data_IF_744167025722
#
_entry.id   IF_744167025722
#
_cell.length_a   1.000
_cell.length_b   1.000
_cell.length_c   1.000
_cell.angle_alpha   90.00
_cell.angle_beta   90.00
_cell.angle_gamma   90.00
#
_symmetry.space_group_name_H-M   'P 1'
#
loop_
_entity.id
_entity.type
_entity.pdbx_description
1 polymer ?
#
# COMPACT_ATOMS: atom_id res chain seq x y z
N UNK A 1 24.53 -19.92 2.13
CA UNK A 1 23.58 -20.28 3.00
C UNK A 1 22.97 -21.34 2.46
N UNK A 2 22.66 -22.31 2.76
CA UNK A 2 21.39 -23.34 2.37
C UNK A 2 20.29 -22.84 3.11
N UNK A 3 19.18 -22.64 1.75
CA UNK A 3 17.81 -22.51 2.03
C UNK A 3 17.69 -23.14 3.94
N UNK A 4 17.01 -22.61 4.66
CA UNK A 4 16.86 -23.49 6.01
C UNK A 4 15.33 -24.10 5.50
N UNK A 5 14.64 -24.36 4.11
CA UNK A 5 13.08 -24.48 3.99
C UNK A 5 13.65 -25.63 2.99
N UNK A 6 12.54 -26.50 2.50
CA UNK A 6 12.53 -27.50 1.27
C UNK A 6 11.93 -26.81 0.26
N UNK A 7 12.02 -27.58 -1.43
CA UNK A 7 11.32 -26.87 -1.97
C UNK A 7 9.72 -27.42 -2.05
N UNK A 8 9.74 -28.25 -1.43
CA UNK A 8 8.47 -28.89 -0.97
C UNK A 8 7.80 -28.96 0.56
N UNK A 9 8.45 -28.22 0.96
CA UNK A 9 8.07 -27.88 2.66
C UNK A 9 6.21 -27.36 2.48
N UNK A 10 5.36 -28.06 3.03
CA UNK A 10 4.30 -27.87 2.57
C UNK A 10 3.60 -27.10 4.69
N UNK A 11 4.64 -27.16 5.40
CA UNK A 11 4.55 -26.36 6.82
C UNK A 11 4.83 -24.82 6.48
N UNK A 12 5.19 -24.42 5.43
CA UNK A 12 5.61 -23.19 5.86
C UNK A 12 4.98 -22.16 4.50
N UNK A 13 4.90 -21.08 4.61
CA UNK A 13 4.16 -19.93 4.23
C UNK A 13 5.13 -19.25 3.43
N UNK A 14 4.96 -18.98 1.29
CA UNK A 14 6.29 -18.29 0.98
C UNK A 14 4.83 -16.82 0.43
N UNK A 15 5.40 -15.45 1.16
CA UNK A 15 4.91 -14.27 0.01
C UNK A 15 5.87 -14.22 -0.48
N UNK A 16 5.50 -13.69 -1.67
CA UNK A 16 6.34 -12.54 -3.07
C UNK A 16 6.13 -11.36 -2.34
N UNK A 17 6.93 -10.51 -2.14
CA UNK A 17 6.70 -8.71 -2.03
C UNK A 17 6.67 -8.44 -0.48
N UNK A 18 7.45 -7.40 0.32
CA UNK A 18 7.06 -7.16 1.28
C UNK A 18 6.38 -5.54 1.74
N UNK A 19 5.76 -5.40 0.55
CA UNK A 19 5.05 -4.06 0.62
C UNK A 19 3.67 -4.16 1.38
N UNK A 20 2.83 -3.53 1.45
CA UNK A 20 1.80 -3.16 2.32
C UNK A 20 0.98 -4.50 2.38
N UNK A 21 0.78 -5.19 1.51
CA UNK A 21 -0.24 -6.76 1.51
C UNK A 21 0.25 -7.71 2.15
N UNK A 22 1.74 -8.03 1.36
CA UNK A 22 2.80 -9.12 1.99
C UNK A 22 3.55 -8.80 3.47
N UNK A 23 3.85 -7.90 3.45
CA UNK A 23 4.40 -6.95 5.13
C UNK A 23 2.75 -7.28 5.72
N UNK A 24 1.99 -6.76 5.97
CA UNK A 24 0.32 -7.17 6.86
C UNK A 24 0.00 -8.84 6.88
N UNK A 25 0.20 -9.61 5.60
CA UNK A 25 -0.01 -11.09 5.86
C UNK A 25 0.99 -11.62 6.65
N UNK A 26 2.38 -11.58 6.40
CA UNK A 26 3.50 -12.21 6.66
C UNK A 26 3.07 -11.91 8.67
N UNK A 27 2.87 -10.67 8.87
CA UNK A 27 3.01 -9.93 10.26
C UNK A 27 1.72 -10.86 11.03
N UNK A 28 0.50 -11.02 10.43
CA UNK A 28 -0.64 -11.78 10.63
C UNK A 28 -1.08 -13.57 10.67
N UNK A 29 -0.09 -13.76 10.05
CA UNK A 29 0.46 -15.70 9.72
C UNK A 29 1.58 -15.61 11.34
N UNK A 30 2.64 -14.91 11.33
CA UNK A 30 3.46 -14.89 12.25
C UNK A 30 2.98 -14.89 13.69
N UNK A 31 1.92 -14.00 13.32
CA UNK A 31 1.94 -13.94 15.05
C UNK A 31 0.97 -15.42 15.57
N UNK A 32 -0.14 -16.11 14.57
CA UNK A 32 -0.67 -17.29 14.90
C UNK A 32 0.19 -18.41 14.86
N UNK A 33 1.87 -17.84 14.82
CA UNK A 33 2.36 -18.99 15.00
C UNK A 33 3.09 -19.95 14.08
N UNK A 34 2.34 -19.46 12.32
CA UNK A 34 2.29 -19.90 10.95
C UNK A 34 3.83 -19.40 10.76
N UNK A 35 4.91 -20.69 10.17
CA UNK A 35 5.91 -20.13 9.42
C UNK A 35 5.88 -19.89 8.01
N UNK A 36 6.69 -18.65 7.98
CA UNK A 36 6.53 -17.66 6.63
C UNK A 36 7.87 -17.41 6.36
N UNK A 37 8.00 -17.40 4.73
CA UNK A 37 9.11 -16.94 3.72
C UNK A 37 8.96 -15.68 2.98
N UNK A 38 9.01 -14.54 3.29
CA UNK A 38 8.85 -14.14 2.32
C UNK A 38 10.17 -13.34 1.57
N UNK A 39 9.74 -13.38 0.56
CA UNK A 39 10.67 -12.84 -0.84
C UNK A 39 10.23 -11.55 -0.88
N UNK A 40 11.75 -10.52 -1.28
CA UNK A 40 11.43 -9.36 -1.32
C UNK A 40 12.93 -9.22 -2.37
N UNK A 41 12.75 -8.38 -3.55
CA UNK A 41 13.63 -8.06 -4.63
C UNK A 41 14.25 -7.10 -4.13
N UNK A 42 13.76 -6.23 -3.29
CA UNK A 42 14.67 -4.80 -2.68
C UNK A 42 15.25 -5.03 -1.31
N UNK A 43 16.60 -3.93 -1.06
CA UNK A 43 17.40 -3.95 -0.33
C UNK A 43 16.09 -3.56 1.01
N UNK A 44 17.06 -3.64 2.10
CA UNK A 44 16.69 -3.14 3.74
C UNK A 44 17.18 -1.31 3.54
N UNK A 45 16.45 -0.94 4.10
CA UNK A 45 17.05 0.63 4.36
C UNK A 45 16.50 0.94 5.87
N UNK A 46 17.46 1.78 6.68
CA UNK A 46 17.18 1.93 7.88
C UNK A 46 16.43 3.38 7.72
N UNK A 47 15.73 3.96 8.84
CA UNK A 47 15.01 5.46 8.82
C UNK A 47 15.99 6.21 8.55
N UNK A 48 17.32 6.16 8.93
CA UNK A 48 18.15 7.06 8.36
C UNK A 48 18.82 7.12 7.00
N UNK A 49 18.11 6.39 6.13
CA UNK A 49 18.43 6.19 4.80
C UNK A 49 17.67 7.10 4.04
N UNK A 50 16.04 7.41 4.70
CA UNK A 50 15.16 8.03 4.04
C UNK A 50 15.46 9.23 4.34
N UNK A 51 15.43 10.48 3.43
CA UNK A 51 15.83 11.84 2.87
C UNK A 51 14.68 12.83 3.17
N UNK A 52 14.42 13.51 4.11
CA UNK A 52 13.55 14.02 3.74
C UNK A 52 13.34 15.56 3.06
N UNK A 53 13.73 15.39 1.95
CA UNK A 53 14.20 16.32 0.53
C UNK A 53 13.33 15.31 -0.53
N UNK A 54 12.30 15.83 -1.01
CA UNK A 54 11.89 15.53 -1.86
C UNK A 54 12.05 15.18 -3.67
N UNK A 55 13.23 15.98 -3.70
CA UNK A 55 13.70 15.65 -5.11
C UNK A 55 15.24 14.93 -4.81
N UNK A 56 15.68 14.89 -3.48
CA UNK A 56 16.66 13.64 -3.57
C UNK A 56 16.18 12.52 -3.06
N UNK A 57 15.13 12.75 -2.34
CA UNK A 57 14.19 11.27 -2.04
C UNK A 57 13.84 10.83 -3.42
N UNK A 58 13.55 11.69 -4.74
CA UNK A 58 12.69 10.82 -5.84
C UNK A 58 14.57 10.23 -7.05
N UNK A 59 15.21 10.84 -6.40
CA UNK A 59 16.32 10.22 -7.24
C UNK A 59 17.45 9.15 -6.49
N UNK A 60 16.87 8.85 -5.46
CA UNK A 60 17.41 7.70 -4.52
C UNK A 60 16.48 6.09 -4.04
N UNK A 61 15.79 6.33 -3.55
CA UNK A 61 14.84 6.22 -3.00
C UNK A 61 13.83 5.38 -3.74
N UNK A 62 12.92 6.93 -4.15
CA UNK A 62 11.39 6.73 -4.91
C UNK A 62 11.85 5.98 -6.21
N UNK A 63 12.90 5.94 -7.29
CA UNK A 63 12.69 5.70 -8.10
C UNK A 63 13.71 3.97 -8.13
N UNK A 64 12.53 3.24 -8.58
CA UNK A 64 13.09 1.55 -8.18
C UNK A 64 13.33 1.40 -10.04
N UNK A 65 14.07 1.11 -10.89
CA UNK A 65 14.01 0.24 -11.48
C UNK A 65 13.20 1.17 -13.09
N UNK A 66 14.17 1.63 -13.97
CA UNK A 66 13.78 2.41 -15.14
C UNK A 66 13.34 1.46 -16.02
N UNK A 67 13.29 -0.28 -15.55
CA UNK A 67 13.04 -0.77 -16.48
C UNK A 67 11.23 -1.42 -15.98
N UNK A 68 10.84 -0.56 -15.02
CA UNK A 68 9.54 -1.20 -14.83
C UNK A 68 8.58 0.39 -15.36
N UNK A 69 9.55 0.99 -16.15
CA UNK A 69 8.84 2.42 -17.53
C UNK A 69 9.64 2.24 -18.70
N UNK A 70 10.38 0.97 -19.04
CA UNK A 70 10.51 0.74 -20.00
C UNK A 70 9.72 -0.52 -20.74
N UNK A 71 9.53 -0.73 -21.78
CA UNK A 71 8.99 -1.29 -23.04
C UNK A 71 8.07 -1.40 -23.74
N UNK A 72 6.91 -2.18 -23.65
CA UNK A 72 5.92 -2.01 -24.87
C UNK A 72 4.61 -1.17 -24.54
N UNK A 73 4.58 -0.56 -22.86
CA UNK A 73 3.40 -0.52 -22.42
C UNK A 73 3.45 1.12 -23.37
N UNK A 74 1.93 2.29 -23.79
CA UNK A 74 1.39 3.11 -23.67
C UNK A 74 2.23 3.96 -22.88
N UNK A 75 2.53 3.45 -21.33
CA UNK A 75 3.27 5.06 -20.32
C UNK A 75 4.34 4.45 -21.03
N UNK A 76 5.73 3.69 -20.83
CA UNK A 76 6.63 3.59 -21.14
C UNK A 76 6.99 4.32 -22.37
N UNK A 77 6.63 4.05 -23.66
CA UNK A 77 6.67 4.68 -24.97
C UNK A 77 6.49 6.46 -24.80
N UNK A 78 5.53 6.30 -24.14
CA UNK A 78 5.21 8.30 -24.25
C UNK A 78 5.50 8.83 -22.99
N UNK A 79 6.24 8.16 -22.13
CA UNK A 79 7.06 9.07 -20.93
C UNK A 79 7.97 8.38 -20.75
N UNK A 80 9.20 7.89 -21.58
CA UNK A 80 10.33 6.93 -21.76
C UNK A 80 11.21 7.49 -20.31
N UNK A 81 11.54 6.35 -19.43
CA UNK A 81 12.27 6.95 -18.29
C UNK A 81 11.86 7.76 -17.16
N UNK A 82 10.44 8.08 -17.83
CA UNK A 82 9.45 8.51 -16.03
C UNK A 82 9.44 7.81 -14.72
N UNK A 83 10.14 7.71 -13.88
CA UNK A 83 10.63 7.21 -12.87
C UNK A 83 8.92 7.34 -12.57
N UNK A 84 9.22 5.44 -12.07
CA UNK A 84 7.78 4.91 -11.14
C UNK A 84 7.58 4.99 -9.79
N UNK A 85 6.67 5.43 -9.34
CA UNK A 85 6.43 5.16 -7.76
C UNK A 85 6.41 4.21 -7.33
N UNK A 86 6.87 3.30 -7.48
CA UNK A 86 7.28 1.99 -7.13
C UNK A 86 8.64 2.15 -6.69
N UNK A 87 8.37 1.47 -5.37
CA UNK A 87 9.96 1.55 -4.51
C UNK A 87 10.13 -0.48 -4.27
N UNK A 88 11.22 -0.77 -5.19
CA UNK A 88 12.13 -1.72 -4.59
C UNK A 88 12.51 -1.99 -3.35
N UNK A 89 12.16 -2.13 -2.30
CA UNK A 89 12.45 -2.35 -0.93
C UNK A 89 11.90 -2.72 0.08
N UNK A 90 12.11 -3.29 1.33
CA UNK A 90 11.45 -4.14 2.35
C UNK A 90 10.67 -3.13 3.16
N UNK A 91 9.12 -3.29 2.87
CA UNK A 91 7.89 -2.08 2.74
C UNK A 91 7.57 -2.02 1.54
N UNK A 92 8.17 -2.50 0.57
CA UNK A 92 7.68 -1.62 -0.89
C UNK A 92 7.49 -0.04 -0.81
N UNK A 93 6.14 0.46 -1.58
CA UNK A 93 6.02 1.55 -1.74
C UNK A 93 5.48 2.30 -0.39
N UNK A 94 5.49 1.66 0.37
CA UNK A 94 4.62 2.24 1.49
C UNK A 94 5.73 2.96 2.49
N UNK A 95 6.92 2.74 2.15
CA UNK A 95 8.24 3.66 2.83
C UNK A 95 8.43 4.83 2.89
N UNK A 96 7.23 5.27 1.72
CA UNK A 96 7.05 6.96 1.19
C UNK A 96 5.71 7.08 1.40
N UNK A 97 5.16 6.38 1.55
CA UNK A 97 3.38 6.89 2.47
C UNK A 97 3.49 8.03 2.44
N UNK A 98 2.67 9.00 2.09
CA UNK A 98 2.54 10.23 2.64
C UNK A 98 1.69 10.82 3.75
N UNK A 99 0.80 9.60 4.59
CA UNK A 99 0.02 9.57 5.58
C UNK A 99 -1.34 9.78 5.07
N UNK A 100 -1.51 9.21 3.60
CA UNK A 100 -3.47 9.52 3.64
C UNK A 100 -4.02 8.22 3.65
N UNK A 101 -5.12 7.62 4.21
CA UNK A 101 -5.73 7.02 4.46
C UNK A 101 -7.02 6.38 4.56
N UNK A 102 -7.23 7.01 3.07
CA UNK A 102 -8.36 7.05 2.67
C UNK A 102 -9.21 5.44 2.60
N UNK A 103 -10.30 5.14 3.08
CA UNK A 103 -11.14 4.14 2.72
C UNK A 103 -11.51 4.06 1.43
N UNK A 104 -11.51 2.70 0.17
CA UNK A 104 -12.28 2.78 -0.94
C UNK A 104 -13.50 2.99 -0.55
N UNK A 105 -14.40 4.13 -1.48
CA UNK A 105 -15.60 3.83 -1.20
C UNK A 105 -16.74 2.53 -1.85
N UNK A 106 -17.92 2.98 -1.52
CA UNK A 106 -18.50 1.81 -2.15
C UNK A 106 -18.76 1.37 -3.44
N UNK A 107 -19.31 2.43 -4.02
CA UNK A 107 -19.08 2.33 -5.87
C UNK A 107 -17.92 2.03 -6.04
N UNK A 108 -16.46 2.09 -5.75
CA UNK A 108 -15.61 1.91 -5.98
C UNK A 108 -15.34 -0.28 -6.10
N UNK A 109 -16.27 -0.22 -5.26
CA UNK A 109 -16.20 -2.01 -5.43
C UNK A 109 -17.18 -2.61 -6.26
N UNK A 110 -17.80 -1.66 -6.49
CA UNK A 110 -18.91 -1.79 -7.77
C UNK A 110 -18.51 -0.79 -9.44
N UNK A 111 -17.62 -0.50 -9.69
CA UNK A 111 -17.16 0.19 -10.55
C UNK A 111 -18.20 -0.41 -12.39
N UNK A 112 -18.52 -1.66 -12.30
CA UNK A 112 -19.25 -2.16 -14.00
C UNK A 112 -20.24 -1.70 -13.63
N UNK A 113 -21.01 -1.90 -12.29
CA UNK A 113 -22.52 -1.29 -12.06
C UNK A 113 -22.60 -0.15 -11.86
N UNK A 114 -21.75 0.61 -11.73
CA UNK A 114 -21.80 1.84 -11.27
C UNK A 114 -21.46 2.77 -12.38
N UNK A 115 -20.80 2.65 -13.87
CA UNK A 115 -20.37 3.12 -14.35
C UNK A 115 -20.82 2.78 -15.87
N UNK A 116 -20.93 1.09 -15.87
CA UNK A 116 -21.73 0.51 -17.26
C UNK A 116 -20.42 0.02 -17.84
N UNK A 117 -20.71 -0.66 -19.44
CA UNK A 117 -19.34 -1.20 -20.05
C UNK A 117 -19.06 0.94 -20.66
N UNK A 118 -17.76 0.77 -20.85
CA UNK A 118 -17.01 1.63 -21.38
C UNK A 118 -15.85 1.00 -22.12
N UNK A 119 -16.06 1.75 -23.51
CA UNK A 119 -14.75 1.39 -24.37
C UNK A 119 -13.58 1.60 -24.13
N UNK A 120 -12.51 0.25 -24.40
CA UNK A 120 -11.65 0.44 -24.07
C UNK A 120 -10.96 0.05 -22.45
N UNK A 121 -12.32 -0.19 -21.81
CA UNK A 121 -12.21 -0.47 -20.37
C UNK A 121 -12.40 -1.85 -19.79
N UNK A 122 -11.82 -2.34 -19.11
CA UNK A 122 -12.02 -3.57 -18.71
C UNK A 122 -12.71 -3.29 -17.10
N UNK A 123 -13.99 -2.90 -16.61
CA UNK A 123 -14.34 -2.60 -15.47
C UNK A 123 -15.28 -4.27 -15.42
N UNK A 124 -14.63 -4.57 -13.73
CA UNK A 124 -15.17 -5.65 -12.93
C UNK A 124 -15.77 -5.14 -11.59
N UNK A 125 -16.74 -5.85 -11.06
CA UNK A 125 -17.10 -5.55 -9.85
C UNK A 125 -16.29 -6.13 -8.94
N UNK A 126 -15.61 -5.98 -7.33
CA UNK A 126 -15.51 -6.75 -6.96
C UNK A 126 -16.36 -8.12 -6.32
N UNK A 127 -15.67 -9.07 -6.09
CA UNK A 127 -16.72 -9.51 -5.10
C UNK A 127 -16.78 -9.92 -3.90
N UNK A 128 -16.54 -8.34 -3.00
CA UNK A 128 -16.60 -7.83 -1.71
C UNK A 128 -17.12 -6.48 -1.79
N UNK A 129 -17.72 -6.09 -0.72
CA UNK A 129 -18.50 -4.78 -0.08
C UNK A 129 -17.37 -4.30 0.96
N UNK A 130 -17.83 -2.72 0.53
CA UNK A 130 -17.48 -1.94 2.07
C UNK A 130 -17.30 -2.89 3.33
N UNK A 131 -18.65 -2.97 3.42
CA UNK A 131 -19.14 -3.67 4.71
C UNK A 131 -18.70 -5.23 5.03
N UNK A 132 -18.20 -6.02 3.87
CA UNK A 132 -17.55 -6.95 4.35
C UNK A 132 -15.76 -7.21 4.93
N UNK A 133 -15.44 -5.42 4.50
CA UNK A 133 -13.92 -5.12 4.18
C UNK A 133 -13.93 -4.37 5.86
N UNK A 134 -15.12 -3.63 6.11
CA UNK A 134 -14.94 -2.67 7.29
C UNK A 134 -14.41 -3.20 8.44
N UNK A 135 -14.29 -4.23 9.57
CA UNK A 135 -13.56 -4.64 10.20
C UNK A 135 -12.16 -4.87 10.28
N UNK A 136 -11.59 -5.20 8.97
CA UNK A 136 -10.32 -5.38 8.59
C UNK A 136 -9.90 -3.42 8.21
N UNK A 137 -10.52 -3.24 8.02
CA UNK A 137 -10.00 -1.62 8.16
C UNK A 137 -10.04 -0.98 9.11
N UNK A 138 -10.84 -1.83 10.12
CA UNK A 138 -11.00 -0.74 11.54
C UNK A 138 -9.35 -1.31 12.30
N UNK A 139 -9.22 -2.60 12.03
CA UNK A 139 -8.06 -3.01 12.70
C UNK A 139 -7.10 -2.38 11.86
N UNK A 140 -6.48 -2.24 10.52
CA UNK A 140 -5.97 -1.16 9.86
C UNK A 140 -5.42 -0.33 10.81
N UNK A 141 -6.16 0.30 10.41
CA UNK A 141 -6.35 1.81 11.16
C UNK A 141 -6.27 2.03 11.95
N UNK A 142 -6.44 0.87 13.76
CA UNK A 142 -6.39 1.02 14.83
C UNK A 142 -4.25 0.75 15.07
N UNK A 143 -4.22 0.00 14.31
CA UNK A 143 -2.81 -0.90 13.92
C UNK A 143 -1.75 0.45 13.63
N UNK A 144 -2.08 1.55 12.46
CA UNK A 144 -1.06 2.22 11.80
C UNK A 144 -1.93 3.60 12.72
N UNK A 145 -2.53 3.79 13.61
CA UNK A 145 -2.86 4.69 14.24
C UNK A 145 -3.22 6.34 13.67
N UNK A 146 -4.12 5.33 12.56
CA UNK A 146 -4.65 6.27 11.45
C UNK A 146 -5.68 7.17 12.11
N UNK A 147 -6.29 8.47 12.35
CA UNK A 147 -6.51 9.70 12.44
C UNK A 147 -7.22 10.30 11.86
N UNK A 148 -8.64 10.62 12.17
CA UNK A 148 -9.90 11.60 11.54
C UNK A 148 -10.60 12.10 12.01
N UNK A 149 -11.39 12.78 11.20
CA UNK A 149 -12.71 13.40 11.86
C UNK A 149 -14.11 12.83 11.63
N UNK A 150 -14.85 12.73 12.26
CA UNK A 150 -15.56 12.15 12.46
C UNK A 150 -16.84 12.12 11.56
N UNK A 151 -17.76 11.92 10.96
CA UNK A 151 -18.86 12.26 10.79
C UNK A 151 -18.95 13.49 9.34
N UNK A 152 -18.01 13.07 8.44
CA UNK A 152 -17.24 13.93 7.24
C UNK A 152 -18.34 12.88 6.12
N UNK A 153 -19.26 14.02 5.55
CA UNK A 153 -20.01 13.20 4.73
C UNK A 153 -19.56 12.90 3.33
N UNK A 154 -20.06 11.56 2.82
CA UNK A 154 -19.28 10.69 1.87
C UNK A 154 -18.28 9.91 1.86
N UNK A 155 -17.85 10.19 3.27
CA UNK A 155 -16.59 9.38 3.59
C UNK A 155 -16.56 8.52 4.75
N UNK A 156 -16.43 7.07 3.81
CA UNK A 156 -16.73 6.23 4.65
C UNK A 156 -15.74 5.95 6.14
N UNK A 157 -16.05 4.92 6.96
CA UNK A 157 -15.11 4.44 7.99
C UNK A 157 -15.54 4.64 9.37
N UNK A 158 -15.64 3.56 10.26
CA UNK A 158 -15.91 3.48 11.86
C UNK A 158 -15.27 4.35 12.58
N UNK A 159 -16.31 4.74 13.51
CA UNK A 159 -15.47 6.43 14.52
C UNK A 159 -15.37 6.12 15.09
N UNK A 160 -14.42 5.21 15.67
CA UNK A 160 -13.60 4.50 17.39
C UNK A 160 -12.01 3.97 17.24
N UNK A 161 -11.63 5.64 16.94
CA UNK A 161 -10.11 6.10 17.26
C UNK A 161 -9.63 6.20 18.59
N UNK A 162 -8.90 5.45 18.68
CA UNK A 162 -8.44 5.36 20.30
C UNK A 162 -6.98 6.67 20.65
N UNK A 163 -6.70 7.07 18.93
CA UNK A 163 -5.22 8.21 19.10
C UNK A 163 -6.14 9.39 18.65
N UNK A 164 -5.84 9.99 19.69
CA UNK A 164 -5.90 11.90 19.15
C UNK A 164 -6.18 12.00 18.02
N UNK A 165 -6.63 12.98 17.48
CA UNK A 165 -6.45 13.19 15.74
C UNK A 165 -5.18 13.92 15.96
N UNK A 166 -4.24 13.79 14.83
CA UNK A 166 -3.15 14.55 14.82
C UNK A 166 -3.22 16.11 13.95
N UNK A 167 -3.55 17.32 14.91
CA UNK A 167 -3.41 17.98 14.08
C UNK A 167 -2.17 18.43 13.22
N UNK A 168 -1.68 17.72 12.91
CA UNK A 168 -0.58 18.13 12.06
C UNK A 168 -0.68 18.59 10.20
N UNK A 169 -2.31 17.87 10.01
CA UNK A 169 -2.79 18.11 8.84
C UNK A 169 -3.80 18.96 8.88
N UNK A 170 -4.06 20.18 10.04
CA UNK A 170 -4.81 20.94 10.12
C UNK A 170 -4.15 22.29 9.32
N UNK A 171 -5.08 22.77 8.71
CA UNK A 171 -4.56 24.25 8.06
C UNK A 171 -2.94 25.11 8.32
N UNK A 172 -2.60 24.98 9.75
CA UNK A 172 -2.13 26.14 10.62
C UNK A 172 -0.44 25.79 10.05
N UNK A 173 -0.24 24.48 9.37
CA UNK A 173 1.38 24.32 9.16
C UNK A 173 1.40 25.22 7.43
N UNK A 174 0.34 25.96 6.48
CA UNK A 174 0.38 26.50 5.50
C UNK A 174 0.44 27.40 5.63
N UNK A 175 0.37 28.68 6.77
CA UNK A 175 0.04 29.93 7.00
C UNK A 175 1.31 30.27 7.99
N UNK A 176 2.37 29.65 8.30
CA UNK A 176 3.53 30.13 8.46
C UNK A 176 4.52 29.95 7.22
#
# INVERSE_FOLDING_TARGET
MTAPYKLDDDSVIVIIGTGAGGGTLANELAQKGIDVVALEAGGRHLPADYINDEWASFSQLAWTDMRTTSGSWRVANDFANLPAWIVKAVGGSTTHWAGASLRIQDHEFRTKTTYGEIDGANLLDWPLTLQDLEPYYDKAEDKMGVTRTHGIPGLPGNNNFKVMNCLLYTSDAADE
#
